data_IF_651506751906
#
_entry.id   IF_651506751906
#
_cell.length_a   1.000
_cell.length_b   1.000
_cell.length_c   1.000
_cell.angle_alpha   90.00
_cell.angle_beta   90.00
_cell.angle_gamma   90.00
#
_symmetry.space_group_name_H-M   'P 1'
#
loop_
_entity.id
_entity.type
_entity.pdbx_description
1 polymer ?
#
# COMPACT_ATOMS: atom_id res chain seq x y z
N UNK A 1 15.03 20.59 3.10
CA UNK A 1 15.52 19.55 2.50
C UNK A 1 14.21 19.01 1.77
N UNK A 2 14.05 18.49 0.39
CA UNK A 2 13.61 17.49 0.04
C UNK A 2 14.06 15.97 0.19
N UNK A 3 13.01 15.53 1.11
CA UNK A 3 13.23 13.96 1.34
C UNK A 3 13.64 13.27 0.04
N UNK A 4 14.58 12.57 -0.06
CA UNK A 4 15.20 11.69 -1.11
C UNK A 4 14.39 10.99 -2.18
N UNK A 5 13.06 10.79 -2.04
CA UNK A 5 11.99 9.87 -1.97
C UNK A 5 11.11 11.04 -3.08
N UNK A 6 11.25 10.21 -4.54
CA UNK A 6 10.46 10.06 -5.92
C UNK A 6 8.65 9.89 -5.61
N UNK A 7 7.76 10.98 -5.99
CA UNK A 7 6.61 10.43 -5.89
C UNK A 7 5.93 10.44 -7.35
N UNK A 8 5.53 9.39 -7.69
CA UNK A 8 4.62 9.22 -8.67
C UNK A 8 3.16 9.21 -9.18
N UNK A 9 2.53 10.26 -9.15
CA UNK A 9 0.60 10.21 -9.42
C UNK A 9 0.60 10.48 -10.82
N UNK A 10 -0.97 10.06 -10.68
CA UNK A 10 -1.61 10.77 -12.04
C UNK A 10 -2.08 12.46 -12.05
N UNK A 11 -2.75 12.77 -12.75
CA UNK A 11 -3.15 14.24 -12.84
C UNK A 11 -3.97 14.58 -12.38
N UNK A 12 -4.27 14.01 -11.08
CA UNK A 12 -5.52 14.88 -10.31
C UNK A 12 -4.86 15.59 -9.18
N UNK A 13 -5.41 16.66 -9.45
CA UNK A 13 -4.79 17.67 -8.38
C UNK A 13 -4.48 18.17 -6.96
N UNK A 14 -5.53 16.92 -5.97
CA UNK A 14 -5.63 16.84 -4.79
C UNK A 14 -4.20 16.39 -4.44
N UNK A 15 -2.78 15.95 -5.52
CA UNK A 15 -1.55 15.59 -5.24
C UNK A 15 -0.55 16.70 -4.85
N UNK A 16 -0.66 18.07 -5.55
CA UNK A 16 0.14 19.04 -5.54
C UNK A 16 0.48 19.67 -3.79
N UNK A 17 -0.11 19.22 -3.10
CA UNK A 17 0.27 19.85 -1.90
C UNK A 17 1.58 19.23 -1.41
N UNK A 18 2.02 17.69 -2.03
CA UNK A 18 3.55 16.82 -1.71
C UNK A 18 4.36 17.41 -2.55
N UNK A 19 4.24 18.35 -3.99
CA UNK A 19 5.39 19.40 -4.31
C UNK A 19 6.22 20.21 -3.63
N UNK A 20 6.13 20.33 -2.43
CA UNK A 20 6.77 21.32 -1.43
C UNK A 20 8.27 20.34 -0.64
N UNK A 21 7.26 18.99 -0.44
CA UNK A 21 8.02 18.10 -0.05
C UNK A 21 8.97 16.93 -0.62
N UNK A 22 8.43 16.51 -1.86
CA UNK A 22 9.32 15.43 -2.74
C UNK A 22 9.58 15.73 -3.69
N UNK A 23 9.83 15.32 -4.72
CA UNK A 23 10.19 14.94 -6.04
C UNK A 23 9.20 14.58 -6.77
N UNK A 24 8.11 15.44 -6.94
CA UNK A 24 6.80 15.18 -7.47
C UNK A 24 6.40 14.63 -9.05
N UNK A 25 6.61 13.65 -9.62
CA UNK A 25 5.69 13.67 -11.33
C UNK A 25 4.82 13.09 -11.46
N UNK A 26 4.00 13.42 -12.29
CA UNK A 26 2.74 13.37 -12.86
C UNK A 26 2.87 12.44 -13.87
N UNK A 27 1.91 11.79 -14.14
CA UNK A 27 1.73 10.95 -15.90
C UNK A 27 0.20 11.89 -16.16
N UNK A 28 -0.12 11.98 -17.60
CA UNK A 28 -1.30 12.28 -17.92
C UNK A 28 -2.50 11.40 -18.82
N UNK A 29 -3.07 10.37 -17.62
CA UNK A 29 -3.66 9.36 -17.94
C UNK A 29 -4.99 9.84 -18.98
N UNK A 30 -5.60 10.88 -18.78
CA UNK A 30 -6.27 11.63 -19.49
C UNK A 30 -6.03 11.81 -20.86
N UNK A 31 -5.07 12.26 -21.32
CA UNK A 31 -4.05 12.45 -22.65
C UNK A 31 -3.77 11.39 -22.88
N UNK A 32 -3.62 9.87 -22.59
CA UNK A 32 -3.53 8.46 -22.99
C UNK A 32 -1.96 8.58 -22.53
N UNK A 33 -1.14 9.36 -21.84
CA UNK A 33 -0.53 9.07 -21.40
C UNK A 33 -0.16 8.10 -19.87
N UNK A 34 0.35 6.99 -19.95
CA UNK A 34 0.19 5.40 -19.36
C UNK A 34 1.72 5.55 -18.10
N UNK A 35 3.09 5.61 -19.10
CA UNK A 35 3.86 6.13 -18.70
C UNK A 35 4.74 6.95 -19.37
N UNK A 36 6.06 7.58 -18.93
CA UNK A 36 7.36 8.68 -19.54
C UNK A 36 8.71 8.20 -18.92
N UNK A 37 9.11 8.77 -19.94
CA UNK A 37 10.69 8.48 -19.67
C UNK A 37 11.21 9.96 -19.62
N UNK A 38 11.93 10.37 -18.12
CA UNK A 38 12.07 11.77 -18.11
C UNK A 38 13.49 11.80 -18.57
N UNK A 39 14.21 12.79 -18.92
CA UNK A 39 15.51 13.12 -19.64
C UNK A 39 16.57 12.41 -18.75
N UNK A 40 16.08 12.66 -17.29
CA UNK A 40 17.26 12.22 -16.32
C UNK A 40 17.08 10.59 -16.57
N UNK A 41 16.27 9.47 -17.18
CA UNK A 41 16.34 8.70 -17.41
C UNK A 41 15.18 7.84 -16.23
N UNK A 42 14.50 8.85 -15.31
CA UNK A 42 13.32 7.83 -14.66
C UNK A 42 12.42 7.52 -15.28
N UNK A 43 11.38 6.68 -14.77
CA UNK A 43 10.72 6.24 -15.75
C UNK A 43 8.96 6.55 -14.77
N UNK A 44 8.55 7.22 -15.51
CA UNK A 44 7.34 8.06 -14.35
C UNK A 44 6.24 6.87 -15.03
N UNK A 45 5.01 6.31 -14.04
CA UNK A 45 3.90 5.56 -14.10
C UNK A 45 3.61 5.54 -12.73
N UNK A 46 1.73 5.33 -12.61
CA UNK A 46 1.51 4.78 -11.67
C UNK A 46 0.85 3.02 -11.89
N UNK A 47 1.39 2.66 -13.23
CA UNK A 47 0.54 1.14 -13.14
C UNK A 47 0.93 0.18 -12.17
N UNK A 48 1.83 0.03 -10.85
CA UNK A 48 2.25 -0.36 -10.18
C UNK A 48 0.82 -0.73 -8.58
N UNK A 49 0.86 1.04 -8.64
CA UNK A 49 -0.24 1.34 -7.75
C UNK A 49 -1.62 0.86 -8.14
N UNK A 50 -1.92 0.86 -9.63
CA UNK A 50 -3.34 0.60 -9.96
C UNK A 50 -3.12 -0.88 -10.71
N UNK A 51 -2.02 -1.72 -10.39
CA UNK A 51 -1.87 -2.87 -10.34
C UNK A 51 -2.17 -3.81 -8.93
N UNK A 52 -1.64 -3.21 -8.03
CA UNK A 52 -2.26 -3.53 -6.20
C UNK A 52 -3.41 -3.03 -6.06
N UNK A 53 -4.13 -2.14 -6.83
CA UNK A 53 -5.74 -1.71 -6.28
C UNK A 53 -6.63 -2.34 -7.14
N UNK A 54 -6.17 -2.96 -8.22
CA UNK A 54 -6.92 -4.31 -8.88
C UNK A 54 -6.88 -5.44 -8.20
N UNK A 55 -5.64 -5.74 -8.31
CA UNK A 55 -5.31 -7.39 -7.14
C UNK A 55 -6.44 -6.93 -5.91
N UNK A 56 -6.19 -5.91 -4.94
CA UNK A 56 -6.95 -5.57 -3.73
C UNK A 56 -8.93 -5.68 -3.52
N UNK A 57 -9.07 -5.45 -5.41
CA UNK A 57 -10.44 -5.36 -5.54
C UNK A 57 -11.04 -6.31 -5.57
N UNK A 58 -10.53 -7.70 -7.12
CA UNK A 58 -10.64 -8.78 -6.95
C UNK A 58 -10.68 -9.81 -6.02
N UNK A 59 -9.75 -9.77 -4.85
CA UNK A 59 -9.53 -10.29 -3.72
C UNK A 59 -10.42 -9.83 -2.60
N UNK A 60 -11.68 -8.62 -2.27
CA UNK A 60 -12.16 -8.16 -2.01
C UNK A 60 -13.63 -8.72 -1.96
N UNK A 61 -13.44 -8.98 -3.72
CA UNK A 61 -14.86 -9.52 -4.80
C UNK A 61 -15.55 -10.81 -4.19
N UNK A 62 -14.38 -11.64 -4.15
CA UNK A 62 -14.83 -12.74 -3.43
C UNK A 62 -15.68 -13.19 -2.67
N UNK A 63 -15.94 -11.82 -1.55
CA UNK A 63 -16.70 -12.09 -0.06
C UNK A 63 -18.07 -11.69 -0.11
N UNK A 64 -17.80 -11.41 -1.43
CA UNK A 64 -19.55 -10.83 -1.60
C UNK A 64 -20.48 -10.00 -0.64
N UNK A 65 -19.24 -9.20 -0.16
CA UNK A 65 -19.07 -7.70 0.88
C UNK A 65 -18.83 -8.34 2.31
N UNK A 66 -18.19 -6.84 2.54
CA UNK A 66 -16.75 -6.87 3.60
C UNK A 66 -17.67 -5.99 5.24
N UNK A 67 -18.03 -6.26 6.18
CA UNK A 67 -18.17 -5.68 6.96
C UNK A 67 -16.90 -4.44 7.47
N UNK A 68 -17.69 -3.45 7.23
CA UNK A 68 -16.44 -1.64 7.28
C UNK A 68 -15.81 -2.30 8.60
N UNK A 69 -16.09 -2.79 9.99
CA UNK A 69 -15.28 -3.02 10.83
C UNK A 69 -14.20 -4.07 10.77
N UNK A 70 -14.18 -5.15 9.68
CA UNK A 70 -13.24 -5.67 9.17
C UNK A 70 -11.96 -5.88 8.61
N UNK A 71 -12.56 -4.71 7.39
CA UNK A 71 -12.40 -4.61 6.23
C UNK A 71 -10.42 -4.11 6.00
N UNK A 72 -10.17 -3.60 7.30
CA UNK A 72 -8.98 -3.08 7.50
C UNK A 72 -7.95 -4.31 7.73
N UNK A 73 -8.69 -5.44 8.33
CA UNK A 73 -7.76 -6.58 8.45
C UNK A 73 -7.52 -7.41 7.06
N UNK A 74 -8.81 -6.99 6.16
CA UNK A 74 -8.84 -7.85 4.68
C UNK A 74 -7.40 -7.13 4.15
N UNK A 75 -7.02 -5.59 4.13
CA UNK A 75 -6.27 -5.14 3.55
C UNK A 75 -4.93 -5.38 4.23
N UNK A 76 -4.60 -4.96 5.47
CA UNK A 76 -3.59 -5.50 6.03
C UNK A 76 -3.14 -6.84 5.74
N UNK A 77 -3.91 -8.09 5.16
CA UNK A 77 -3.78 -9.17 4.60
C UNK A 77 -3.13 -8.96 3.32
N UNK A 78 -3.68 -8.54 2.56
CA UNK A 78 -3.47 -8.47 1.03
C UNK A 78 -1.95 -7.29 0.91
N UNK A 79 -1.44 -6.27 1.94
CA UNK A 79 -1.04 -5.32 1.76
C UNK A 79 0.28 -6.82 2.14
N UNK A 80 -0.02 -7.47 3.18
CA UNK A 80 1.24 -8.85 3.98
C UNK A 80 1.55 -9.12 2.66
N UNK A 81 0.87 -10.34 2.00
CA UNK A 81 0.85 -10.94 0.79
C UNK A 81 1.70 -10.01 -0.48
N UNK A 82 1.63 -9.13 -0.27
CA UNK A 82 1.90 -8.08 -1.66
C UNK A 82 3.52 -8.07 -1.52
N UNK A 83 3.67 -7.54 -0.34
CA UNK A 83 5.32 -7.23 0.71
C UNK A 83 5.88 -8.55 0.29
N UNK A 84 5.37 -9.83 0.97
CA UNK A 84 5.86 -11.11 1.12
C UNK A 84 5.97 -12.43 0.56
N UNK A 85 4.33 -12.39 -0.71
CA UNK A 85 4.45 -13.80 -1.22
C UNK A 85 5.45 -14.15 -2.20
N UNK A 86 6.15 -13.32 -2.97
CA UNK A 86 7.06 -13.28 -3.70
C UNK A 86 8.21 -14.29 -2.91
N UNK A 87 7.98 -14.44 -1.68
CA UNK A 87 8.90 -14.99 -1.13
C UNK A 87 8.92 -16.34 -1.11
N UNK A 88 10.04 -17.58 -0.67
CA UNK A 88 9.72 -18.66 -0.37
C UNK A 88 8.96 -18.65 0.80
N UNK A 89 8.10 -20.14 0.80
CA UNK A 89 7.25 -19.83 1.72
C UNK A 89 7.64 -20.12 3.29
N UNK A 90 9.25 -20.46 3.57
CA UNK A 90 9.46 -20.29 5.28
C UNK A 90 9.80 -19.20 4.97
N UNK A 91 10.13 -18.04 4.07
CA UNK A 91 10.48 -17.04 5.00
C UNK A 91 9.00 -15.92 4.98
N UNK A 92 8.34 -16.37 3.91
CA UNK A 92 7.00 -15.83 4.35
C UNK A 92 6.58 -15.87 5.62
N UNK A 93 6.62 -16.94 6.16
CA UNK A 93 6.07 -18.07 7.33
C UNK A 93 6.84 -17.27 7.80
N UNK A 94 8.26 -17.11 8.49
CA UNK A 94 9.05 -16.32 9.65
C UNK A 94 8.33 -14.98 9.74
N UNK A 95 8.55 -14.16 8.48
CA UNK A 95 7.88 -12.59 8.44
C UNK A 95 6.16 -12.83 9.25
N UNK A 96 5.52 -13.51 9.04
CA UNK A 96 4.35 -13.56 9.62
C UNK A 96 4.25 -13.97 11.23
N UNK A 97 5.22 -14.91 11.46
CA UNK A 97 5.93 -15.18 12.79
C UNK A 97 6.10 -13.80 13.87
N UNK A 98 6.95 -12.89 13.01
CA UNK A 98 7.87 -12.04 13.21
C UNK A 98 6.64 -10.73 13.48
N UNK A 99 5.76 -10.65 12.45
CA UNK A 99 4.83 -10.25 12.57
C UNK A 99 3.73 -9.98 13.95
N UNK A 100 3.45 -11.41 13.91
CA UNK A 100 2.60 -11.50 14.78
C UNK A 100 3.26 -11.29 16.40
N UNK A 101 4.60 -11.82 16.36
CA UNK A 101 4.91 -11.51 17.64
C UNK A 101 5.82 -10.35 18.54
N UNK A 102 5.98 -9.46 17.33
CA UNK A 102 6.01 -8.25 17.61
C UNK A 102 4.91 -7.15 18.20
N UNK A 103 3.89 -7.82 17.77
CA UNK A 103 2.50 -7.14 18.24
C UNK A 103 2.36 -7.59 19.76
N UNK A 104 2.03 -6.40 20.96
CA UNK A 104 1.76 -6.77 22.28
C UNK A 104 0.44 -7.51 22.51
N UNK A 105 0.18 -8.28 23.41
CA UNK A 105 -1.29 -8.95 23.63
C UNK A 105 -2.02 -8.18 23.78
N UNK A 106 -2.04 -6.54 23.96
CA UNK A 106 -3.11 -5.28 24.29
C UNK A 106 -3.08 -4.92 23.36
N UNK A 107 -2.33 -4.98 22.06
CA UNK A 107 -2.84 -4.49 20.96
C UNK A 107 -3.71 -5.29 20.52
N UNK A 108 -3.77 -6.66 20.39
CA UNK A 108 -4.92 -7.39 19.92
C UNK A 108 -6.42 -7.66 20.69
N UNK A 109 -5.84 -7.34 21.94
CA UNK A 109 -6.97 -7.16 23.47
C UNK A 109 -7.84 -5.83 22.59
N UNK A 110 -7.22 -4.70 22.40
CA UNK A 110 -7.32 -3.17 21.73
C UNK A 110 -8.34 -3.38 20.40
N UNK A 111 -7.56 -4.52 19.54
CA UNK A 111 -8.56 -4.34 17.93
C UNK A 111 -9.51 -4.91 17.70
N UNK A 112 -9.92 -5.99 19.02
CA UNK A 112 -11.11 -7.08 18.99
C UNK A 112 -12.34 -6.14 19.63
N UNK A 113 -11.64 -5.84 20.83
CA UNK A 113 -12.82 -4.80 21.67
C UNK A 113 -13.52 -3.52 21.21
N UNK A 114 -11.97 -2.73 20.83
CA UNK A 114 -12.21 -1.40 20.62
C UNK A 114 -12.39 -0.68 19.49
N UNK A 115 -13.26 -1.25 18.54
CA UNK A 115 -13.25 -1.07 17.00
C UNK A 115 -11.92 0.19 16.61
N UNK A 116 -11.24 0.27 17.03
CA UNK A 116 -10.02 1.45 16.54
C UNK A 116 -9.28 0.36 15.38
N UNK A 117 -9.15 1.42 14.63
CA UNK A 117 -8.42 1.13 13.11
C UNK A 117 -6.97 0.83 13.30
N UNK A 118 -6.82 0.16 12.78
CA UNK A 118 -5.13 -0.49 12.82
C UNK A 118 -4.00 0.96 12.28
N UNK A 119 -3.41 1.40 12.75
CA UNK A 119 -2.01 1.90 12.36
C UNK A 119 -1.24 1.17 11.20
N UNK A 120 -1.49 1.08 9.57
CA UNK A 120 -1.16 0.43 8.79
C UNK A 120 0.70 0.38 8.87
N UNK A 121 1.24 1.15 9.69
CA UNK A 121 2.79 1.11 9.61
C UNK A 121 3.32 -0.08 10.92
N UNK A 122 3.14 -0.87 11.40
CA UNK A 122 3.66 -1.54 11.97
C UNK A 122 4.47 -2.89 11.60
N UNK A 123 4.24 -2.97 10.23
CA UNK A 123 4.74 -4.10 9.30
C UNK A 123 6.25 -3.68 8.60
N UNK A 124 6.80 -2.49 8.90
CA UNK A 124 7.59 -2.07 8.48
C UNK A 124 8.67 -1.61 9.25
N UNK A 125 9.42 -2.59 10.50
CA UNK A 125 10.25 -2.09 11.39
C UNK A 125 11.38 -3.73 11.21
#
# INVERSE_FOLDING_TARGET
>A
MKGGAQFFTDEYNIYHFTEADYDHRTVNHGAGEYARRDPDGTCVHCNTMEGIWSGLRNFLDHFRGISQRFLHLRVARDEFLHNYGHLHWRQTFEAALRCLFSTTGDYWRRMTHQHRRMPLTLCYR
#
